data_IF_516581106081
#
_entry.id   IF_516581106081
#
_cell.length_a   1.000
_cell.length_b   1.000
_cell.length_c   1.000
_cell.angle_alpha   90.00
_cell.angle_beta   90.00
_cell.angle_gamma   90.00
#
_symmetry.space_group_name_H-M   'P 1'
#
loop_
_entity.id
_entity.type
_entity.pdbx_description
1 polymer ?
#
# COMPACT_ATOMS: atom_id res chain seq x y z
N UNK A 1 2.04 17.02 -6.39
CA UNK A 1 3.41 16.74 -5.65
C UNK A 1 3.93 15.24 -5.83
N UNK A 2 3.21 14.67 -4.37
CA UNK A 2 3.14 14.01 -4.22
C UNK A 2 3.22 12.12 -5.52
N UNK A 3 1.83 12.49 -6.22
CA UNK A 3 1.85 11.47 -7.32
C UNK A 3 2.82 11.33 -8.28
N UNK A 4 3.62 12.65 -8.41
CA UNK A 4 4.30 12.56 -9.51
C UNK A 4 5.77 11.86 -8.90
N UNK A 5 6.20 12.33 -7.93
CA UNK A 5 7.20 11.50 -6.88
C UNK A 5 7.18 10.21 -6.88
N UNK A 6 5.95 9.89 -6.66
CA UNK A 6 5.79 7.99 -6.82
C UNK A 6 5.52 7.64 -8.00
N UNK A 7 5.30 7.98 -8.97
CA UNK A 7 4.91 7.50 -10.66
C UNK A 7 6.05 7.69 -11.36
N UNK A 8 7.15 9.12 -11.45
CA UNK A 8 8.12 9.23 -12.17
C UNK A 8 9.05 8.46 -12.28
N UNK A 9 9.57 8.12 -11.16
CA UNK A 9 10.34 6.90 -11.11
C UNK A 9 10.36 6.07 -11.77
N UNK A 10 9.33 5.73 -12.30
CA UNK A 10 8.63 4.11 -13.10
C UNK A 10 9.19 4.33 -14.80
N UNK A 11 9.15 5.96 -15.00
CA UNK A 11 9.50 6.18 -16.34
C UNK A 11 10.85 5.51 -16.82
N UNK A 12 12.05 5.70 -16.02
CA UNK A 12 13.27 5.50 -15.75
C UNK A 12 13.63 3.86 -16.67
N UNK A 13 12.15 2.88 -16.26
CA UNK A 13 12.80 1.81 -16.13
C UNK A 13 11.58 1.14 -17.47
N UNK A 14 11.19 2.44 -18.31
CA UNK A 14 10.19 1.87 -19.15
C UNK A 14 8.27 1.68 -19.10
N UNK A 15 8.46 2.01 -17.42
CA UNK A 15 6.52 1.82 -17.00
C UNK A 15 6.28 3.02 -17.66
N UNK A 16 5.59 3.18 -18.44
CA UNK A 16 4.63 4.51 -19.00
C UNK A 16 3.16 4.42 -17.85
N UNK A 17 2.82 6.07 -18.12
CA UNK A 17 1.77 6.77 -17.32
C UNK A 17 0.71 5.97 -17.83
N UNK A 18 0.88 5.56 -18.52
CA UNK A 18 -0.90 4.61 -18.75
C UNK A 18 -1.06 3.29 -18.10
N UNK A 19 0.84 3.10 -17.96
CA UNK A 19 0.71 1.25 -17.30
C UNK A 19 0.52 1.49 -15.84
N UNK A 20 0.38 2.67 -15.37
CA UNK A 20 0.22 2.97 -13.76
C UNK A 20 -1.37 3.38 -13.55
N UNK A 21 -1.84 2.58 -12.72
CA UNK A 21 -3.13 2.37 -12.40
C UNK A 21 -3.07 3.16 -10.89
N UNK A 22 -3.95 3.87 -9.97
CA UNK A 22 -3.64 3.87 -8.75
C UNK A 22 -5.01 3.66 -8.44
N UNK A 23 -4.84 2.68 -7.21
CA UNK A 23 -6.04 2.83 -5.80
C UNK A 23 -6.25 3.27 -4.96
N UNK A 24 -7.78 3.87 -5.23
CA UNK A 24 -7.67 5.29 -4.76
C UNK A 24 -8.98 4.68 -3.30
N UNK A 25 -8.49 5.08 -1.73
CA UNK A 25 -9.16 4.54 -1.46
C UNK A 25 -10.49 5.18 -1.35
N UNK A 26 -10.82 6.52 -1.53
CA UNK A 26 -12.16 7.54 -1.21
C UNK A 26 -13.19 6.99 -2.80
N UNK A 27 -12.72 6.98 -3.60
CA UNK A 27 -13.24 7.13 -5.39
C UNK A 27 -13.56 5.51 -5.41
N UNK A 28 -12.56 4.84 -4.90
CA UNK A 28 -12.78 3.12 -5.96
C UNK A 28 -13.62 2.33 -4.29
N UNK A 29 -14.70 1.79 -5.45
CA UNK A 29 -15.39 0.48 -4.85
C UNK A 29 -14.38 -0.45 -4.37
N UNK A 30 -14.52 -1.36 -3.91
CA UNK A 30 -14.35 -2.51 -3.39
C UNK A 30 -13.65 -3.37 -4.31
N UNK A 31 -14.64 -3.61 -5.43
CA UNK A 31 -14.59 -4.65 -6.78
C UNK A 31 -13.51 -3.65 -7.71
N UNK A 32 -13.35 -2.56 -7.91
CA UNK A 32 -12.88 -1.95 -8.53
C UNK A 32 -10.90 -2.13 -8.35
N UNK A 33 -11.06 -1.48 -6.53
CA UNK A 33 -9.76 -2.20 -6.23
C UNK A 33 -9.11 -3.61 -6.15
N UNK A 34 -9.92 -4.64 -5.79
CA UNK A 34 -9.34 -5.86 -6.15
C UNK A 34 -9.30 -5.91 -7.42
N UNK A 35 -10.09 -5.51 -8.51
CA UNK A 35 -9.47 -5.66 -9.77
C UNK A 35 -8.52 -5.13 -10.60
N UNK A 36 -8.13 -3.75 -10.04
CA UNK A 36 -6.50 -3.15 -10.20
C UNK A 36 -5.49 -4.27 -9.42
N UNK A 37 -5.70 -4.70 -8.20
CA UNK A 37 -5.01 -5.52 -8.19
C UNK A 37 -4.61 -6.77 -8.48
N UNK A 38 -5.39 -7.30 -8.64
CA UNK A 38 -5.40 -9.06 -9.76
C UNK A 38 -4.41 -8.60 -11.11
N UNK A 39 -5.25 -7.33 -12.07
CA UNK A 39 -4.71 -7.06 -13.09
C UNK A 39 -3.34 -6.84 -13.41
N UNK A 40 -2.70 -6.04 -11.84
CA UNK A 40 -1.31 -5.42 -11.90
C UNK A 40 0.03 -7.01 -11.71
N UNK A 41 0.99 -6.86 -12.75
CA UNK A 41 2.16 -7.23 -12.38
C UNK A 41 3.06 -6.88 -10.98
N UNK A 42 2.51 -5.81 -10.54
CA UNK A 42 3.52 -5.21 -9.67
C UNK A 42 2.51 -4.62 -8.61
N UNK A 43 2.73 -4.61 -7.82
CA UNK A 43 1.81 -3.74 -6.57
C UNK A 43 2.70 -2.96 -5.70
N UNK A 44 2.76 -1.74 -5.30
CA UNK A 44 3.52 -0.92 -5.04
C UNK A 44 2.76 -0.37 -3.99
N UNK A 45 2.92 -0.56 -2.52
CA UNK A 45 2.80 -0.09 -1.39
C UNK A 45 3.32 0.95 -1.01
N UNK A 46 3.07 2.79 -0.77
CA UNK A 46 3.58 3.83 -0.59
C UNK A 46 3.69 3.95 0.83
N UNK A 47 4.74 5.13 0.86
CA UNK A 47 4.66 5.46 2.57
C UNK A 47 3.54 5.72 2.68
N UNK A 48 4.10 6.71 4.25
CA UNK A 48 2.87 7.30 4.95
C UNK A 48 2.57 6.43 6.74
N UNK A 49 1.55 6.71 7.12
CA UNK A 49 1.35 6.02 8.14
C UNK A 49 0.66 4.44 7.78
N UNK A 50 1.66 3.66 8.66
CA UNK A 50 1.56 2.20 8.64
C UNK A 50 0.40 1.51 9.00
N UNK A 51 -0.18 2.22 10.28
CA UNK A 51 -1.01 1.58 11.18
C UNK A 51 -2.20 2.39 10.47
N UNK A 52 -2.88 3.39 9.39
CA UNK A 52 -3.57 3.84 8.92
C UNK A 52 -4.14 3.16 7.33
N UNK A 53 -2.83 2.91 6.99
CA UNK A 53 -2.60 1.66 6.14
C UNK A 53 -3.26 0.41 5.99
N UNK A 54 -2.53 -0.30 7.12
CA UNK A 54 -2.97 -1.18 7.21
C UNK A 54 -4.98 -1.84 7.66
N UNK A 55 -4.89 -0.71 8.81
CA UNK A 55 -6.90 -0.18 9.09
C UNK A 55 -7.60 0.06 7.56
N UNK A 56 -7.21 0.57 6.37
CA UNK A 56 -7.78 0.67 5.64
C UNK A 56 -7.38 -0.28 4.43
N UNK A 57 -6.73 -1.28 4.77
CA UNK A 57 -6.26 -2.69 3.98
C UNK A 57 -7.98 -3.30 4.43
N UNK A 58 -7.69 -3.67 5.87
CA UNK A 58 -8.98 -3.89 6.70
C UNK A 58 -10.03 -3.99 6.27
N UNK A 59 -10.54 -2.40 6.32
CA UNK A 59 -11.78 -1.92 5.81
C UNK A 59 -12.14 -2.44 4.66
N UNK A 60 -11.13 -2.07 3.78
CA UNK A 60 -12.04 -2.64 2.25
C UNK A 60 -11.83 -4.15 1.47
N UNK A 61 -11.52 -4.75 3.43
CA UNK A 61 -11.20 -6.60 2.99
C UNK A 61 -10.23 -6.83 1.57
N UNK A 62 -9.00 -6.21 1.65
CA UNK A 62 -8.32 -6.25 0.96
C UNK A 62 -6.83 -7.32 1.31
N UNK A 63 -6.83 -7.61 2.81
CA UNK A 63 -6.07 -8.51 3.66
C UNK A 63 -5.53 -9.15 3.31
N UNK A 64 -5.95 -10.15 2.18
CA UNK A 64 -6.23 -11.48 2.07
C UNK A 64 -5.58 -11.66 0.37
N UNK A 65 -6.07 -10.67 0.17
CA UNK A 65 -6.11 -10.05 -1.37
C UNK A 65 -4.44 -9.90 -1.34
N UNK A 66 -4.00 -9.21 -0.59
CA UNK A 66 -2.69 -8.59 -0.86
C UNK A 66 -1.42 -9.96 -0.35
N UNK A 67 -1.87 -10.25 0.65
CA UNK A 67 -1.32 -11.26 1.12
C UNK A 67 -0.72 -12.65 0.40
N UNK A 68 -1.89 -12.46 -0.62
CA UNK A 68 -1.86 -14.15 -1.65
C UNK A 68 -1.26 -13.46 -2.71
N UNK A 69 -1.03 -12.20 -2.96
CA UNK A 69 -1.06 -11.24 -4.25
C UNK A 69 0.85 -12.27 -4.79
N UNK A 70 0.64 -12.31 -6.05
CA UNK A 70 1.28 -13.40 -6.86
C UNK A 70 2.56 -12.70 -7.87
N UNK A 71 2.46 -11.56 -7.83
CA UNK A 71 3.42 -10.72 -8.88
C UNK A 71 3.95 -10.00 -7.60
N UNK A 72 5.05 -9.18 -8.76
CA UNK A 72 5.83 -8.76 -7.41
C UNK A 72 5.50 -7.50 -6.34
N UNK A 73 6.07 -7.63 -5.41
CA UNK A 73 5.00 -6.56 -4.52
C UNK A 73 6.41 -6.00 -3.80
N UNK A 74 6.63 -4.32 -4.22
CA UNK A 74 7.33 -3.18 -3.22
C UNK A 74 6.62 -2.58 -2.98
N UNK A 75 6.95 -2.43 -1.27
CA UNK A 75 7.21 -1.18 -0.37
C UNK A 75 8.30 -0.79 -0.11
N UNK A 76 7.41 1.19 0.09
CA UNK A 76 8.90 1.80 0.64
C UNK A 76 8.39 2.32 1.78
N UNK A 77 8.80 2.65 3.00
CA UNK A 77 9.13 3.65 4.11
C UNK A 77 8.12 2.72 5.16
N UNK A 78 6.49 3.17 4.84
CA UNK A 78 5.04 2.24 5.97
C UNK A 78 4.91 1.19 4.89
N UNK A 79 4.93 1.21 3.65
CA UNK A 79 4.39 -0.19 2.62
C UNK A 79 5.56 -0.99 2.90
N UNK A 80 6.81 -1.18 3.39
CA UNK A 80 8.01 -1.43 3.97
C UNK A 80 7.25 -2.44 5.00
N UNK A 81 6.95 -1.36 6.11
CA UNK A 81 6.69 -2.11 7.35
C UNK A 81 5.54 -2.91 7.54
N UNK A 82 4.82 -2.55 6.98
CA UNK A 82 3.13 -3.61 6.79
C UNK A 82 3.00 -4.63 6.26
N UNK A 83 4.66 -5.22 5.41
CA UNK A 83 4.63 -6.45 5.02
C UNK A 83 5.45 -7.10 5.66
N UNK A 84 6.01 -6.77 7.01
CA UNK A 84 6.64 -7.46 8.17
C UNK A 84 5.36 -8.09 9.32
N UNK A 85 5.52 -9.40 9.69
CA UNK A 85 4.44 -10.32 10.80
C UNK A 85 4.26 -8.89 12.12
N UNK A 86 5.66 -8.67 12.38
CA UNK A 86 5.82 -7.17 13.49
C UNK A 86 6.90 -6.50 13.08
N UNK A 87 6.19 -5.47 13.40
CA UNK A 87 7.33 -3.95 13.28
C UNK A 87 7.29 -3.09 14.55
N UNK A 88 7.79 -2.13 14.52
CA UNK A 88 8.09 -0.87 15.85
C UNK A 88 7.48 0.30 14.57
N UNK A 89 6.87 0.80 16.20
CA UNK A 89 6.45 2.19 15.61
C UNK A 89 7.11 3.30 17.01
N UNK A 90 7.38 4.04 16.82
CA UNK A 90 7.92 5.12 17.80
C UNK A 90 6.89 6.12 18.49
N UNK A 91 6.71 5.97 19.39
CA UNK A 91 5.83 6.36 20.43
C UNK A 91 6.19 8.42 19.48
N UNK A 92 5.20 8.80 18.41
CA UNK A 92 4.71 10.01 18.57
C UNK A 92 4.19 10.53 19.44
N UNK A 93 4.62 11.82 20.02
CA UNK A 93 3.97 12.58 21.40
C UNK A 93 2.55 12.59 21.08
N UNK A 94 2.12 12.71 20.11
CA UNK A 94 0.43 12.67 19.34
C UNK A 94 -0.26 11.26 19.40
N UNK A 95 0.54 10.00 19.65
CA UNK A 95 -0.27 8.35 19.18
C UNK A 95 0.44 7.66 20.32
N UNK A 96 0.03 8.17 21.87
CA UNK A 96 0.53 7.26 22.85
C UNK A 96 0.12 5.95 22.95
N UNK A 97 -1.16 5.33 22.24
CA UNK A 97 -1.90 4.76 22.42
C UNK A 97 -1.78 3.02 21.40
N UNK A 98 -0.88 3.07 20.41
CA UNK A 98 -0.63 1.39 19.57
C UNK A 98 0.93 0.76 18.89
N UNK A 99 1.05 -0.24 20.30
CA UNK A 99 1.39 -1.31 19.74
C UNK A 99 1.14 -2.14 19.17
N UNK A 100 0.07 -2.47 17.79
CA UNK A 100 -0.48 -3.48 17.45
C UNK A 100 -0.07 -5.11 17.26
N UNK A 101 0.18 -5.67 18.02
CA UNK A 101 0.51 -6.73 17.14
C UNK A 101 0.09 -7.59 16.08
N UNK A 102 0.57 -7.99 14.81
CA UNK A 102 -0.77 -8.61 13.60
C UNK A 102 -1.17 -9.67 13.92
N UNK A 103 -2.44 -9.57 14.12
CA UNK A 103 -3.19 -11.22 14.03
C UNK A 103 -3.86 -11.28 12.91
#
# INVERSE_FOLDING_TARGET
MWYRSNQDVFYKYGIGKEQIVWVNYFKDSMDEMKEKILNSSILMLTGGAPDLMMKRIKEKKLKKLIKNYKGIMIGYSAGAMIQLDSYHISPDEIIQNFCIRQV
#
